data_IF_654041731184
#
_entry.id   IF_654041731184
#
_cell.length_a   1.000
_cell.length_b   1.000
_cell.length_c   1.000
_cell.angle_alpha   90.00
_cell.angle_beta   90.00
_cell.angle_gamma   90.00
#
_symmetry.space_group_name_H-M   'P 1'
#
loop_
_entity.id
_entity.type
_entity.pdbx_description
1 polymer ?
#
# COMPACT_ATOMS: atom_id res chain seq x y z
N UNK A 1 -8.47 -14.92 -15.22
CA UNK A 1 -8.61 -13.83 -14.31
C UNK A 1 -7.55 -12.65 -14.68
N UNK A 2 -7.02 -11.70 -14.95
CA UNK A 2 -5.64 -10.56 -15.17
C UNK A 2 -5.65 -10.05 -14.00
N UNK A 3 -4.78 -10.17 -13.22
CA UNK A 3 -4.25 -9.88 -12.43
C UNK A 3 -2.98 -8.52 -13.08
N UNK A 4 -3.88 -7.44 -13.08
CA UNK A 4 -3.15 -6.29 -13.59
C UNK A 4 -2.42 -6.04 -12.08
N UNK A 5 -0.87 -5.58 -12.46
CA UNK A 5 0.11 -5.60 -11.16
C UNK A 5 1.39 -3.84 -12.00
N UNK A 6 0.58 -3.47 -11.07
CA UNK A 6 1.92 -1.96 -11.32
C UNK A 6 2.62 -2.07 -10.28
N UNK A 7 3.70 -1.48 -10.79
CA UNK A 7 5.15 -1.57 -10.02
C UNK A 7 5.37 0.29 -9.93
N UNK A 8 5.95 0.57 -8.86
CA UNK A 8 6.42 2.36 -9.02
C UNK A 8 7.72 1.97 -8.50
N UNK A 9 8.90 3.11 -9.19
CA UNK A 9 9.71 2.97 -8.17
C UNK A 9 9.91 4.28 -8.08
N UNK A 10 10.18 4.53 -6.64
CA UNK A 10 9.77 6.02 -5.84
C UNK A 10 10.96 6.17 -4.74
N UNK A 11 11.26 7.54 -4.36
CA UNK A 11 12.17 7.86 -3.13
C UNK A 11 11.34 6.87 -2.24
N UNK A 12 11.88 6.82 -1.08
CA UNK A 12 11.48 6.27 0.48
C UNK A 12 10.46 7.25 1.00
N UNK A 13 10.79 8.20 1.07
CA UNK A 13 10.17 9.18 1.13
C UNK A 13 8.47 9.14 0.95
N UNK A 14 8.76 9.32 -0.33
CA UNK A 14 7.52 9.51 -1.19
C UNK A 14 6.93 8.28 -1.26
N UNK A 15 7.25 7.10 -0.46
CA UNK A 15 6.26 5.85 -0.10
C UNK A 15 4.71 6.28 0.11
N UNK A 16 4.88 6.67 0.96
CA UNK A 16 3.60 7.43 1.74
C UNK A 16 2.40 7.74 1.29
N UNK A 17 2.82 8.49 0.36
CA UNK A 17 2.26 9.85 -0.27
C UNK A 17 1.73 8.79 -1.38
N UNK A 18 2.09 7.64 -2.18
CA UNK A 18 1.93 7.08 -2.99
C UNK A 18 1.05 5.83 -3.08
N UNK A 19 0.90 5.85 -1.70
CA UNK A 19 0.10 4.72 -1.10
C UNK A 19 -1.22 4.78 -0.70
N UNK A 20 -1.02 6.19 -0.02
CA UNK A 20 -2.64 7.46 0.06
C UNK A 20 -3.09 7.14 -0.96
N UNK A 21 -2.31 7.56 -2.40
CA UNK A 21 -2.71 7.89 -3.57
C UNK A 21 -3.60 6.63 -4.13
N UNK A 22 -3.10 5.72 -4.12
CA UNK A 22 -3.57 4.05 -4.53
C UNK A 22 -4.42 3.65 -3.38
N UNK A 23 -4.76 4.01 -2.27
CA UNK A 23 -5.78 3.61 -1.42
C UNK A 23 -7.06 4.65 -1.67
N UNK A 24 -7.08 5.65 -2.42
CA UNK A 24 -7.89 7.09 -2.64
C UNK A 24 -8.55 6.66 -3.88
N UNK A 25 -7.66 6.43 -4.77
CA UNK A 25 -8.33 5.64 -6.43
C UNK A 25 -8.94 4.07 -6.21
N UNK A 26 -8.52 3.47 -5.36
CA UNK A 26 -9.59 1.90 -4.88
C UNK A 26 -8.96 0.94 -6.04
N UNK A 27 -7.81 1.67 -6.64
CA UNK A 27 -7.57 0.57 -7.87
C UNK A 27 -6.34 -0.90 -7.92
N UNK A 28 -6.15 -0.84 -6.57
CA UNK A 28 -5.63 -1.65 -5.97
C UNK A 28 -5.91 -2.65 -4.53
N UNK A 29 -5.45 -4.01 -4.85
CA UNK A 29 -5.75 -5.44 -3.46
C UNK A 29 -5.31 -5.37 -2.56
N UNK A 30 -3.63 -5.49 -3.20
CA UNK A 30 -2.81 -5.73 -2.47
C UNK A 30 -1.60 -4.92 -2.59
N UNK A 31 -0.78 -4.11 -1.88
CA UNK A 31 0.27 -3.62 -1.72
C UNK A 31 1.70 -4.16 -0.99
N UNK A 32 2.78 -4.10 -1.99
CA UNK A 32 4.47 -4.74 -1.79
C UNK A 32 4.88 -3.39 -1.71
N UNK A 33 5.80 -3.34 -0.74
CA UNK A 33 6.92 -2.47 -0.80
C UNK A 33 7.91 -3.80 -0.64
N UNK A 34 9.19 -2.64 -1.63
CA UNK A 34 10.42 -3.72 -1.51
C UNK A 34 11.65 -2.86 -1.67
N UNK A 35 12.61 -3.40 -0.96
CA UNK A 35 13.68 -2.20 -1.21
C UNK A 35 14.10 -2.32 -2.44
N UNK A 36 15.75 -1.59 -2.79
CA UNK A 36 16.40 -1.82 -3.85
C UNK A 36 16.79 -2.82 -4.32
N UNK A 37 17.34 -3.41 -3.15
CA UNK A 37 17.91 -5.21 -3.69
C UNK A 37 16.53 -5.99 -3.94
N UNK A 38 15.30 -5.73 -4.10
CA UNK A 38 14.55 -6.73 -4.47
C UNK A 38 13.52 -7.54 -3.29
N UNK A 39 13.79 -7.21 -1.49
CA UNK A 39 13.36 -7.78 -0.90
C UNK A 39 12.20 -7.29 -0.60
N UNK A 40 11.26 -7.95 -0.27
CA UNK A 40 10.06 -7.20 0.11
C UNK A 40 10.21 -7.04 1.80
N UNK A 41 9.78 -5.64 1.95
CA UNK A 41 9.81 -5.32 3.32
C UNK A 41 8.76 -4.79 4.34
N UNK A 42 7.62 -5.12 3.39
CA UNK A 42 6.44 -5.20 3.86
C UNK A 42 5.20 -5.06 2.83
N UNK A 43 4.74 -6.25 3.09
CA UNK A 43 3.38 -6.68 2.49
C UNK A 43 1.70 -7.08 2.97
N UNK A 44 1.06 -5.98 2.29
CA UNK A 44 -0.57 -6.07 3.38
C UNK A 44 -1.41 -5.88 1.81
N UNK A 45 -3.18 -6.20 2.30
CA UNK A 45 -3.92 -5.96 1.56
C UNK A 45 -4.72 -4.87 1.67
N UNK A 46 -4.98 -4.16 0.98
CA UNK A 46 -5.71 -2.53 1.19
C UNK A 46 -6.77 -2.57 2.03
N UNK A 47 -7.43 -3.68 2.15
CA UNK A 47 -8.19 -4.29 3.65
C UNK A 47 -8.19 -3.85 4.50
N UNK A 48 -6.72 -4.63 4.99
CA UNK A 48 -6.17 -4.17 6.41
C UNK A 48 -5.83 -2.61 6.87
N UNK A 49 -5.75 -1.79 5.35
CA UNK A 49 -5.49 -0.75 6.01
C UNK A 49 -6.79 0.05 6.18
N UNK A 50 -7.75 -0.46 5.52
CA UNK A 50 -9.56 0.09 5.41
C UNK A 50 -9.30 -0.60 7.11
N UNK A 51 -9.60 -1.50 7.26
CA UNK A 51 -10.05 -1.88 8.35
C UNK A 51 -9.63 -1.12 10.01
N UNK A 52 -8.59 -0.89 9.34
CA UNK A 52 -6.91 -0.06 10.77
C UNK A 52 -7.48 1.45 10.71
N UNK A 53 -8.07 1.97 9.65
CA UNK A 53 -8.99 3.66 9.36
C UNK A 53 -10.35 3.28 10.62
N UNK A 54 -10.68 2.27 10.16
CA UNK A 54 -12.19 2.31 11.00
C UNK A 54 -12.16 2.33 12.20
N UNK A 55 -11.27 1.57 12.96
CA UNK A 55 -10.88 1.18 14.17
C UNK A 55 -9.93 2.38 14.95
N UNK A 56 -9.42 2.95 14.02
CA UNK A 56 -8.32 4.20 14.56
C UNK A 56 -8.85 5.10 15.76
N UNK A 57 -10.23 5.73 15.36
CA UNK A 57 -10.41 6.44 16.06
C UNK A 57 -10.98 5.94 17.59
N UNK A 58 -11.15 4.65 17.50
CA UNK A 58 -11.49 4.27 18.74
C UNK A 58 -10.27 3.75 19.66
N UNK A 59 -8.99 3.88 18.66
CA UNK A 59 -7.59 3.44 19.42
C UNK A 59 -7.03 5.08 20.04
N UNK A 60 -7.30 5.69 19.39
CA UNK A 60 -6.71 7.38 19.69
C UNK A 60 -6.98 7.80 21.00
#
# INVERSE_FOLDING_TARGET
>A
MVTKKEEFTISGDKIVEKVKEVIKEGSARRIIIKNEKGEVVAEFPLTAGAVGVLIAPALA
#
